data_IF_244140942069
#
_entry.id   IF_244140942069
#
_cell.length_a   1.000
_cell.length_b   1.000
_cell.length_c   1.000
_cell.angle_alpha   90.00
_cell.angle_beta   90.00
_cell.angle_gamma   90.00
#
_symmetry.space_group_name_H-M   'P 1'
#
loop_
_entity.id
_entity.type
_entity.pdbx_description
1 polymer ?
#
# COMPACT_ATOMS: atom_id res chain seq x y z
N UNK A 1 5.39 24.05 6.91
CA UNK A 1 5.78 22.63 7.23
C UNK A 1 5.01 21.80 6.27
N UNK A 2 4.64 22.27 5.15
CA UNK A 2 4.50 21.45 3.69
C UNK A 2 5.58 21.58 3.25
N UNK A 3 5.92 22.59 2.98
CA UNK A 3 7.36 23.07 1.87
C UNK A 3 8.35 23.38 2.99
N UNK A 4 8.42 22.10 4.06
CA UNK A 4 10.53 21.94 3.98
C UNK A 4 10.69 21.20 3.71
N UNK A 5 12.06 21.47 3.13
CA UNK A 5 12.88 20.60 2.64
C UNK A 5 13.01 19.24 3.01
N UNK A 6 12.79 18.02 1.91
CA UNK A 6 13.04 16.97 2.03
C UNK A 6 14.41 15.93 2.10
N UNK A 7 14.57 15.05 2.54
CA UNK A 7 15.79 14.24 2.48
C UNK A 7 15.91 13.69 1.02
N UNK A 8 16.92 13.73 0.29
CA UNK A 8 17.23 12.95 -1.32
C UNK A 8 16.77 11.39 -1.31
N UNK A 9 16.82 11.25 -0.46
CA UNK A 9 16.65 9.49 -0.43
C UNK A 9 15.51 9.03 0.72
N UNK A 10 14.61 8.07 0.12
CA UNK A 10 13.45 7.19 0.88
C UNK A 10 13.28 6.07 0.85
N UNK A 11 13.98 5.33 1.12
CA UNK A 11 14.15 4.06 0.96
C UNK A 11 12.47 3.23 0.79
N UNK A 12 11.44 3.84 1.63
CA UNK A 12 10.35 3.23 1.49
C UNK A 12 9.32 4.61 1.11
N UNK A 13 8.06 4.40 0.95
CA UNK A 13 7.33 5.42 0.99
C UNK A 13 5.50 5.05 1.04
N UNK A 14 5.34 5.15 1.95
CA UNK A 14 3.66 4.95 2.10
C UNK A 14 2.37 5.44 1.47
N UNK A 15 1.36 5.38 0.73
CA UNK A 15 0.38 6.28 0.67
C UNK A 15 -0.72 5.91 0.72
N UNK A 16 -1.20 6.42 1.85
CA UNK A 16 -3.05 5.92 2.73
C UNK A 16 -4.13 6.92 2.34
N UNK A 17 -4.96 6.55 1.93
CA UNK A 17 -6.03 7.11 1.36
C UNK A 17 -7.16 6.86 3.31
N UNK A 18 -7.69 8.16 3.76
CA UNK A 18 -8.78 8.46 4.48
C UNK A 18 -9.61 9.14 3.99
N UNK A 19 -10.91 8.02 3.73
CA UNK A 19 -12.04 8.48 2.95
C UNK A 19 -12.86 9.15 4.03
N UNK A 20 -13.65 10.61 4.10
CA UNK A 20 -14.38 10.90 4.96
C UNK A 20 -15.63 12.01 4.07
N UNK A 21 -16.44 12.60 5.15
CA UNK A 21 -17.80 12.72 4.42
C UNK A 21 -17.75 14.15 5.29
N UNK A 22 -17.84 14.68 4.44
CA UNK A 22 -18.37 16.39 4.84
C UNK A 22 -19.84 16.63 4.84
N UNK A 23 -20.91 17.54 5.33
CA UNK A 23 -21.69 18.23 4.50
C UNK A 23 -21.49 19.89 4.65
N UNK A 24 -22.03 20.20 3.39
CA UNK A 24 -22.06 21.55 2.84
C UNK A 24 -23.01 21.92 2.43
N UNK A 25 -23.17 22.79 2.98
CA UNK A 25 -25.04 23.29 2.53
C UNK A 25 -25.66 22.38 2.37
N UNK A 26 -26.39 21.76 3.38
CA UNK A 26 -26.29 20.35 3.28
C UNK A 26 -26.63 19.05 2.17
N UNK A 27 -25.56 19.40 1.16
CA UNK A 27 -25.03 18.41 0.52
C UNK A 27 -23.88 17.50 1.63
N UNK A 28 -23.67 16.19 1.00
CA UNK A 28 -22.91 15.69 1.74
C UNK A 28 -21.99 15.39 0.51
N UNK A 29 -21.00 16.02 0.82
CA UNK A 29 -19.81 15.31 -0.10
C UNK A 29 -18.54 14.44 0.37
N UNK A 30 -18.22 13.47 -0.24
CA UNK A 30 -16.93 12.84 0.32
C UNK A 30 -15.92 13.48 -0.44
N UNK A 31 -14.94 13.30 0.15
CA UNK A 31 -13.35 13.62 0.36
C UNK A 31 -12.68 12.93 0.68
N UNK A 32 -11.17 12.84 0.33
CA UNK A 32 -10.10 11.64 0.45
C UNK A 32 -8.74 12.49 1.05
N UNK A 33 -8.38 12.51 2.13
CA UNK A 33 -7.44 13.21 2.44
C UNK A 33 -5.97 11.92 2.49
N UNK A 34 -4.91 12.28 1.49
CA UNK A 34 -3.64 11.35 0.87
C UNK A 34 -2.48 11.83 2.42
N UNK A 35 -2.34 10.65 2.87
CA UNK A 35 -1.47 10.78 3.59
C UNK A 35 -0.17 10.28 2.84
N UNK A 36 1.36 10.77 2.79
CA UNK A 36 2.75 10.03 2.50
C UNK A 36 3.41 9.97 3.64
N UNK A 37 3.98 8.81 3.56
CA UNK A 37 4.61 8.07 4.75
C UNK A 37 6.08 7.97 4.48
N UNK A 38 7.15 8.59 4.50
CA UNK A 38 8.66 8.20 4.34
C UNK A 38 9.41 7.61 5.57
N UNK A 39 9.87 6.63 5.09
CA UNK A 39 11.22 6.47 6.07
C UNK A 39 12.18 6.32 5.10
N UNK A 40 13.27 7.29 6.21
CA UNK A 40 14.40 7.67 5.83
C UNK A 40 15.39 6.46 6.14
N UNK A 41 16.84 7.05 5.48
CA UNK A 41 17.64 6.03 5.88
C UNK A 41 18.47 5.23 6.79
N UNK A 42 17.62 6.22 8.16
CA UNK A 42 18.14 6.01 9.50
C UNK A 42 16.65 4.67 9.92
N UNK A 43 15.78 4.44 9.44
CA UNK A 43 15.02 4.05 9.62
C UNK A 43 13.47 4.81 9.98
N UNK A 44 13.39 6.13 10.23
CA UNK A 44 12.75 6.72 11.05
C UNK A 44 11.40 7.40 10.28
N UNK A 45 10.28 7.05 10.78
CA UNK A 45 9.05 7.32 9.82
C UNK A 45 8.88 9.06 9.91
N UNK A 46 8.47 9.82 8.99
CA UNK A 46 8.18 11.28 8.37
C UNK A 46 7.21 11.06 7.53
N UNK A 47 5.98 11.96 8.23
CA UNK A 47 4.66 12.37 7.72
C UNK A 47 5.19 13.62 6.56
N UNK A 48 5.84 13.18 5.09
CA UNK A 48 5.97 13.75 4.41
C UNK A 48 5.12 14.98 3.47
N UNK A 49 4.11 15.19 3.35
CA UNK A 49 2.48 15.40 2.74
C UNK A 49 1.46 14.78 3.24
N UNK A 50 0.18 15.75 3.24
CA UNK A 50 -1.19 15.10 3.66
C UNK A 50 -1.81 16.32 2.63
N UNK A 51 -2.51 15.55 1.52
CA UNK A 51 -3.14 16.74 0.90
C UNK A 51 -4.80 16.13 0.90
N UNK A 52 -5.73 17.15 0.38
CA UNK A 52 -6.99 16.70 0.21
C UNK A 52 -7.78 16.92 -1.24
N UNK A 53 -8.47 15.52 -1.54
CA UNK A 53 -8.44 15.66 -2.84
C UNK A 53 -9.80 15.07 -3.04
N UNK A 54 -10.59 15.12 -4.30
CA UNK A 54 -11.80 14.14 -4.68
C UNK A 54 -11.73 13.46 -5.80
N UNK A 55 -10.58 13.74 -7.08
CA UNK A 55 -10.10 13.21 -7.75
C UNK A 55 -9.17 12.84 -7.89
N UNK A 56 -9.20 11.18 -7.98
CA UNK A 56 -7.63 10.43 -8.16
C UNK A 56 -7.52 10.30 -9.52
N UNK A 57 -6.42 10.36 -10.06
CA UNK A 57 -5.69 9.94 -11.38
C UNK A 57 -4.58 10.56 -11.41
N UNK A 58 -4.03 9.88 -12.52
CA UNK A 58 -2.04 9.96 -12.58
C UNK A 58 -2.00 11.04 -12.80
N UNK A 59 -2.72 12.27 -13.08
CA UNK A 59 -2.49 13.54 -13.62
C UNK A 59 -1.86 14.15 -11.99
N UNK A 60 -2.91 13.98 -11.31
CA UNK A 60 -3.02 14.07 -9.81
C UNK A 60 -1.84 13.67 -9.14
N UNK A 61 -2.00 12.51 -9.22
CA UNK A 61 -0.61 11.61 -8.67
C UNK A 61 0.96 11.85 -8.97
N UNK A 62 0.73 12.37 -10.46
CA UNK A 62 2.07 12.99 -10.93
C UNK A 62 2.07 14.52 -10.45
N UNK A 63 1.32 15.08 -9.83
CA UNK A 63 1.64 16.58 -9.50
C UNK A 63 2.38 16.44 -8.05
N UNK A 64 1.72 15.52 -7.11
CA UNK A 64 2.07 15.22 -5.83
C UNK A 64 3.37 14.94 -5.65
N UNK A 65 3.60 13.48 -6.74
CA UNK A 65 4.94 13.18 -6.77
C UNK A 65 6.33 14.02 -7.08
N UNK A 66 5.53 14.95 -7.80
CA UNK A 66 6.66 15.90 -8.39
C UNK A 66 6.70 16.93 -7.85
N UNK A 67 5.94 17.16 -6.30
CA UNK A 67 6.06 17.88 -5.42
C UNK A 67 7.18 17.22 -4.60
N UNK A 68 7.18 16.17 -4.31
CA UNK A 68 8.17 15.80 -3.71
C UNK A 68 9.56 15.83 -3.83
N UNK A 69 9.69 15.91 -5.45
CA UNK A 69 10.92 16.14 -6.04
C UNK A 69 11.46 17.57 -6.11
N UNK A 70 10.34 18.55 -6.11
CA UNK A 70 11.00 19.87 -5.79
C UNK A 70 11.00 20.00 -4.70
N UNK A 71 10.90 19.23 -3.39
CA UNK A 71 11.13 19.56 -2.11
C UNK A 71 12.87 18.55 -1.53
N UNK A 72 13.20 18.42 -3.17
CA UNK A 72 14.84 17.62 -2.94
C UNK A 72 14.85 15.86 -2.52
N UNK A 73 13.58 15.26 -2.96
CA UNK A 73 13.46 13.72 -3.45
C UNK A 73 14.35 13.12 -4.29
N UNK A 74 15.03 12.63 -4.42
CA UNK A 74 16.50 12.25 -5.97
C UNK A 74 15.67 10.46 -5.67
N UNK A 75 15.67 9.50 -4.54
CA UNK A 75 15.45 8.33 -4.93
C UNK A 75 14.84 7.50 -4.07
N UNK A 76 13.52 6.90 -4.36
CA UNK A 76 12.67 6.22 -3.90
C UNK A 76 12.90 4.69 -4.03
N UNK A 77 12.93 3.70 -3.42
CA UNK A 77 13.07 2.44 -3.72
C UNK A 77 11.83 1.94 -4.12
N UNK A 78 11.22 1.95 -3.50
CA UNK A 78 9.65 1.19 -3.56
C UNK A 78 8.44 2.19 -2.56
N UNK A 79 7.23 2.12 -3.68
CA UNK A 79 6.15 2.95 -2.61
C UNK A 79 4.69 1.90 -2.85
N UNK A 80 4.87 2.06 -1.75
CA UNK A 80 3.65 0.86 -1.29
C UNK A 80 1.95 1.78 -0.73
N UNK A 81 1.20 1.33 -1.73
CA UNK A 81 0.09 1.95 -2.21
C UNK A 81 -1.02 1.30 -2.25
N UNK A 82 -2.14 1.23 -1.57
CA UNK A 82 -3.45 1.01 -1.87
C UNK A 82 -3.86 1.37 -3.79
N UNK A 83 -5.15 0.16 -4.35
CA UNK A 83 -5.00 0.28 -5.53
C UNK A 83 -5.99 1.97 -5.64
N UNK A 84 -5.12 2.95 -5.31
CA UNK A 84 -5.30 4.48 -6.17
C UNK A 84 -5.34 4.21 -7.66
N UNK A 85 -6.59 4.99 -7.88
CA UNK A 85 -6.62 5.15 -9.35
C UNK A 85 -5.11 5.78 -10.17
N UNK A 86 -4.79 5.48 -11.39
CA UNK A 86 -3.25 6.54 -11.53
C UNK A 86 -1.98 6.84 -11.05
N UNK A 87 -2.19 5.89 -9.78
CA UNK A 87 -0.72 5.61 -9.16
C UNK A 87 0.38 5.41 -9.48
N UNK A 88 0.23 3.92 -10.77
CA UNK A 88 1.14 3.12 -10.81
C UNK A 88 1.53 4.18 -12.17
N UNK A 89 1.01 4.57 -12.92
CA UNK A 89 1.19 4.95 -13.71
C UNK A 89 2.32 6.77 -13.57
N UNK A 90 1.41 6.96 -12.68
CA UNK A 90 2.45 8.57 -11.96
C UNK A 90 3.79 8.21 -11.57
N UNK A 91 4.04 7.03 -10.56
CA UNK A 91 5.50 6.44 -10.06
C UNK A 91 6.25 5.97 -11.35
N UNK A 92 5.54 5.77 -12.59
CA UNK A 92 6.79 5.07 -13.67
C UNK A 92 7.14 6.18 -14.11
N UNK A 93 6.29 7.58 -14.25
CA UNK A 93 6.61 8.86 -14.78
C UNK A 93 7.41 10.01 -14.12
N UNK A 94 7.02 9.62 -12.44
CA UNK A 94 7.87 10.56 -11.63
C UNK A 94 9.02 10.06 -11.31
N UNK A 95 9.18 8.89 -10.85
CA UNK A 95 10.53 8.00 -10.59
C UNK A 95 10.60 6.54 -11.41
N UNK A 96 11.19 6.42 -12.03
CA UNK A 96 10.91 5.24 -13.25
C UNK A 96 11.55 4.32 -12.96
N UNK A 97 12.93 4.01 -11.71
CA UNK A 97 12.94 2.94 -11.36
C UNK A 97 12.77 2.67 -9.94
N UNK A 98 11.46 3.17 -9.04
CA UNK A 98 10.77 2.86 -8.39
C UNK A 98 9.87 1.79 -8.22
N UNK A 99 10.07 1.12 -7.39
CA UNK A 99 9.05 -0.06 -7.71
C UNK A 99 7.89 0.32 -6.81
N UNK A 100 6.47 0.06 -7.79
CA UNK A 100 5.19 0.44 -6.89
C UNK A 100 4.64 -1.04 -6.51
N UNK A 101 4.56 -1.26 -5.30
CA UNK A 101 4.11 -2.30 -4.67
C UNK A 101 2.53 -2.03 -3.74
N UNK A 102 1.92 -2.93 -4.29
CA UNK A 102 0.25 -2.77 -3.35
C UNK A 102 0.21 -3.60 -1.90
N UNK A 103 -0.27 -2.30 -1.23
CA UNK A 103 -0.10 -2.52 0.36
C UNK A 103 -0.72 -3.82 0.98
N UNK A 104 -0.28 -4.43 1.17
CA UNK A 104 -0.40 -6.10 1.88
C UNK A 104 -1.31 -5.71 2.69
N UNK A 105 -1.73 -4.79 3.87
CA UNK A 105 -2.34 -4.51 4.91
C UNK A 105 -3.49 -4.59 4.15
N UNK A 106 -3.90 -3.34 3.27
CA UNK A 106 -5.14 -3.27 2.49
C UNK A 106 -5.36 -4.87 2.17
N UNK A 107 -4.83 -5.34 1.41
CA UNK A 107 -4.79 -6.46 0.73
C UNK A 107 -5.43 -7.68 1.39
N UNK A 108 -5.05 -8.12 2.73
CA UNK A 108 -5.47 -8.48 3.54
C UNK A 108 -6.72 -8.21 3.94
N UNK A 109 -7.27 -6.94 4.18
CA UNK A 109 -8.40 -6.57 4.67
C UNK A 109 -9.23 -6.67 4.03
N UNK A 110 -9.18 -6.51 2.53
CA UNK A 110 -10.46 -6.56 1.43
C UNK A 110 -10.40 -7.87 1.68
N UNK A 111 -9.79 -9.15 2.17
CA UNK A 111 -10.06 -10.33 1.66
C UNK A 111 -10.62 -10.81 2.45
N UNK A 112 -10.55 -10.27 4.26
CA UNK A 112 -10.73 -10.78 5.21
C UNK A 112 -12.87 -10.18 5.95
N UNK A 113 -12.80 -8.66 4.98
CA UNK A 113 -13.46 -8.26 4.72
C UNK A 113 -15.40 -8.79 5.55
N UNK A 114 -15.67 -9.63 4.71
CA UNK A 114 -16.85 -10.55 4.65
C UNK A 114 -17.23 -12.03 5.28
N UNK A 115 -15.44 -12.29 5.91
CA UNK A 115 -15.09 -13.29 6.60
C UNK A 115 -15.82 -13.29 7.97
N UNK A 116 -16.49 -14.30 8.07
CA UNK A 116 -17.02 -14.54 9.69
C UNK A 116 -15.98 -14.44 10.74
N UNK A 117 -15.50 -13.64 12.50
CA UNK A 117 -14.86 -13.72 12.89
C UNK A 117 -14.28 -15.22 13.48
N UNK A 118 -15.19 -16.22 13.19
CA UNK A 118 -14.88 -17.14 13.73
C UNK A 118 -13.61 -17.95 12.42
N UNK A 119 -13.62 -17.35 11.24
CA UNK A 119 -12.66 -18.04 10.52
C UNK A 119 -11.70 -17.20 9.98
N UNK A 120 -11.71 -15.39 10.51
CA UNK A 120 -10.91 -14.81 10.08
C UNK A 120 -9.26 -15.07 11.29
N UNK A 121 -9.59 -15.09 12.12
CA UNK A 121 -7.77 -15.50 12.54
C UNK A 121 -7.14 -16.78 11.64
N UNK A 122 -7.97 -17.51 11.52
CA UNK A 122 -7.26 -18.83 10.35
C UNK A 122 -7.30 -18.29 9.27
N UNK A 123 -8.16 -17.99 8.68
CA UNK A 123 -7.93 -17.29 7.11
C UNK A 123 -6.38 -15.98 7.49
N UNK A 124 -6.17 -15.40 8.16
CA UNK A 124 -5.39 -14.18 8.62
C UNK A 124 -3.83 -15.24 8.48
N UNK A 125 -3.87 -15.60 9.52
CA UNK A 125 -2.71 -16.39 8.95
C UNK A 125 -2.38 -17.38 8.11
N UNK A 126 -3.10 -18.33 7.26
CA UNK A 126 -3.07 -18.39 6.10
C UNK A 126 -2.54 -17.64 4.81
N UNK A 127 -3.34 -16.34 5.06
CA UNK A 127 -2.84 -14.84 4.14
C UNK A 127 -1.11 -14.95 4.18
N UNK A 128 -0.84 -14.66 5.39
CA UNK A 128 0.45 -14.77 5.89
C UNK A 128 1.83 -15.24 5.28
N UNK A 129 1.29 -16.88 5.08
CA UNK A 129 2.17 -17.71 4.27
C UNK A 129 2.55 -17.18 3.14
N UNK A 130 1.64 -16.05 2.29
CA UNK A 130 2.04 -15.60 0.98
C UNK A 130 3.17 -14.95 0.65
N UNK A 131 2.34 -13.76 1.67
CA UNK A 131 3.71 -12.40 1.76
C UNK A 131 5.11 -12.51 2.87
N UNK A 132 5.16 -13.89 3.18
CA UNK A 132 5.54 -14.58 4.28
C UNK A 132 6.95 -15.58 3.88
N UNK A 133 6.35 -15.47 2.21
CA UNK A 133 7.21 -16.57 1.66
C UNK A 133 8.61 -16.03 1.29
N UNK A 134 9.62 -16.79 1.17
CA UNK A 134 11.07 -16.80 1.34
C UNK A 134 11.52 -15.62 -0.72
N UNK A 135 10.37 -16.53 -1.19
CA UNK A 135 10.53 -16.12 -2.97
C UNK A 135 8.99 -16.19 -3.42
N UNK A 136 9.44 -15.26 -5.19
CA UNK A 136 7.90 -15.15 -5.62
C UNK A 136 7.12 -16.53 -6.09
N UNK A 137 8.50 -17.27 -6.05
CA UNK A 137 7.97 -18.75 -6.55
C UNK A 137 7.22 -19.55 -5.72
N UNK A 138 7.86 -19.60 -4.20
CA UNK A 138 7.14 -20.39 -2.53
C UNK A 138 6.00 -19.53 -2.86
N UNK A 139 5.56 -18.00 -2.52
CA UNK A 139 4.28 -17.32 -2.55
C UNK A 139 3.71 -17.70 -3.34
N UNK A 140 3.54 -18.02 -4.71
CA UNK A 140 2.74 -18.44 -6.00
C UNK A 140 2.19 -19.63 -5.61
N UNK A 141 3.04 -20.49 -4.66
CA UNK A 141 2.82 -21.67 -4.01
C UNK A 141 1.40 -22.02 -2.93
N UNK A 142 2.06 -21.31 -2.07
CA UNK A 142 1.23 -20.44 -0.90
C UNK A 142 -0.03 -20.09 -1.29
N UNK A 143 -0.14 -19.25 -2.43
CA UNK A 143 -1.39 -18.96 -3.08
C UNK A 143 -2.10 -19.32 -3.39
N UNK A 144 -2.08 -20.92 -3.99
CA UNK A 144 -2.52 -21.66 -5.08
C UNK A 144 -2.90 -22.35 -3.04
N UNK A 145 -2.66 -22.72 -2.63
CA UNK A 145 -2.75 -23.76 -1.41
C UNK A 145 -3.83 -23.15 -0.88
N UNK A 146 -3.62 -21.82 -0.22
CA UNK A 146 -4.52 -21.10 0.39
C UNK A 146 -5.75 -20.90 -0.56
N UNK A 147 -5.95 -20.70 -1.55
CA UNK A 147 -7.03 -20.33 -2.73
C UNK A 147 -7.80 -21.96 -2.46
N UNK A 148 -7.20 -22.83 -2.60
CA UNK A 148 -7.92 -24.47 -2.44
C UNK A 148 -8.42 -24.52 -1.12
N UNK A 149 -8.06 -24.03 -0.31
CA UNK A 149 -8.76 -24.46 1.37
C UNK A 149 -10.01 -23.47 1.30
N UNK A 150 -9.71 -21.91 1.26
CA UNK A 150 -10.71 -21.31 1.40
C UNK A 150 -12.00 -21.30 0.53
N UNK A 151 -11.81 -21.33 -0.87
CA UNK A 151 -12.71 -21.05 -1.83
C UNK A 151 -13.96 -21.62 -1.75
N UNK A 152 -13.60 -22.84 -1.21
CA UNK A 152 -14.85 -23.89 -0.86
C UNK A 152 -15.83 -23.25 0.20
N UNK A 153 -15.61 -22.01 0.39
CA UNK A 153 -15.98 -21.58 1.79
C UNK A 153 -16.89 -20.39 1.69
N UNK A 154 -15.68 -19.84 0.98
CA UNK A 154 -15.67 -18.21 0.77
C UNK A 154 -15.14 -17.88 -0.53
N UNK A 155 -16.08 -18.12 -2.28
CA UNK A 155 -15.74 -18.33 -3.18
C UNK A 155 -15.41 -16.91 -3.81
N UNK A 156 -14.96 -16.65 -4.31
CA UNK A 156 -14.08 -15.64 -5.08
C UNK A 156 -13.38 -14.55 -3.61
N UNK A 157 -13.10 -15.03 -2.35
CA UNK A 157 -12.19 -14.23 -1.69
C UNK A 157 -10.94 -14.24 -1.93
N UNK A 158 -10.44 -15.17 -2.99
CA UNK A 158 -8.86 -15.23 -2.98
C UNK A 158 -8.89 -14.43 -4.48
N UNK A 159 -9.57 -14.01 -5.24
CA UNK A 159 -9.68 -13.37 -6.66
C UNK A 159 -9.01 -12.36 -6.46
N UNK A 160 -9.00 -11.30 -6.01
CA UNK A 160 -8.01 -9.89 -5.76
C UNK A 160 -6.69 -10.23 -5.96
N UNK A 161 -6.02 -11.48 -5.32
CA UNK A 161 -4.82 -11.50 -4.76
C UNK A 161 -3.99 -11.94 -6.43
N UNK A 162 -4.96 -13.22 -7.09
CA UNK A 162 -4.39 -13.10 -8.26
C UNK A 162 -4.88 -12.26 -9.99
N UNK A 163 -5.71 -11.04 -9.34
CA UNK A 163 -5.93 -10.33 -10.12
C UNK A 163 -4.48 -8.87 -9.98
N UNK A 164 -4.33 -8.89 -8.51
CA UNK A 164 -2.93 -7.93 -8.11
C UNK A 164 -2.08 -8.47 -7.92
N UNK A 165 -1.31 -9.66 -8.59
CA UNK A 165 -0.40 -10.47 -8.49
C UNK A 165 0.74 -9.83 -8.86
N UNK A 166 0.84 -9.28 -9.85
CA UNK A 166 2.04 -8.64 -10.44
C UNK A 166 2.39 -7.67 -9.51
N UNK A 167 1.32 -6.97 -8.84
CA UNK A 167 1.87 -5.43 -7.45
C UNK A 167 2.12 -6.06 -6.16
N UNK A 168 1.55 -7.38 -5.98
CA UNK A 168 1.82 -7.55 -4.45
C UNK A 168 3.46 -8.34 -5.17
N UNK A 169 3.86 -8.82 -5.65
CA UNK A 169 5.25 -9.70 -5.87
C UNK A 169 6.49 -8.78 -6.05
N UNK A 170 6.38 -7.19 -6.32
CA UNK A 170 7.56 -6.80 -6.05
C UNK A 170 8.51 -6.80 -4.91
N UNK A 171 7.94 -6.87 -3.56
CA UNK A 171 8.34 -6.81 -2.33
C UNK A 171 9.13 -8.49 -2.22
N UNK A 172 9.12 -9.29 -3.16
CA UNK A 172 9.94 -10.24 -3.51
C UNK A 172 11.66 -10.16 -3.63
N UNK A 173 11.72 -8.86 -4.57
CA UNK A 173 12.77 -8.31 -5.11
C UNK A 173 13.24 -7.85 -3.79
N UNK A 174 12.94 -7.45 -2.66
CA UNK A 174 13.94 -6.85 -1.29
C UNK A 174 14.22 -8.02 -0.58
N UNK A 175 15.49 -7.52 0.46
CA UNK A 175 16.05 -8.77 1.34
C UNK A 175 14.82 -8.90 2.45
N UNK A 176 14.91 -9.88 2.91
CA UNK A 176 14.01 -9.94 4.36
C UNK A 176 14.04 -9.28 5.23
N UNK A 177 15.12 -8.44 5.59
CA UNK A 177 15.44 -6.81 6.90
C UNK A 177 14.34 -6.31 5.86
N UNK A 178 14.60 -5.78 4.41
CA UNK A 178 13.61 -4.82 4.27
C UNK A 178 12.05 -5.12 3.90
N UNK A 179 11.82 -6.28 3.63
CA UNK A 179 10.49 -6.71 3.85
C UNK A 179 9.83 -6.74 5.41
N UNK A 180 10.78 -6.86 6.49
CA UNK A 180 10.06 -6.74 7.74
C UNK A 180 9.80 -5.43 8.01
N UNK A 181 10.83 -4.64 7.40
CA UNK A 181 10.71 -2.36 7.69
C UNK A 181 9.02 -2.47 6.76
N UNK A 182 8.49 -2.78 6.02
CA UNK A 182 7.93 -3.02 4.87
C UNK A 182 6.44 -3.37 5.60
N UNK A 183 6.51 -4.65 6.30
CA UNK A 183 5.19 -5.43 7.14
C UNK A 183 5.22 -5.00 8.50
N UNK A 184 6.17 -3.98 9.35
CA UNK A 184 5.86 -3.36 10.73
C UNK A 184 5.70 -2.38 10.68
N UNK A 185 6.51 -1.56 9.68
CA UNK A 185 5.96 0.01 9.38
C UNK A 185 4.52 0.64 9.03
N UNK A 186 3.30 -0.81 8.63
CA UNK A 186 2.59 0.25 7.99
C UNK A 186 1.96 0.46 9.51
N UNK A 187 1.59 2.10 9.21
CA UNK A 187 1.15 3.14 9.82
C UNK A 187 -0.82 2.25 10.22
N UNK A 188 -1.00 1.24 9.59
CA UNK A 188 -2.71 1.01 9.83
C UNK A 188 -2.36 0.31 10.74
N UNK A 189 -1.61 -0.60 11.09
CA UNK A 189 -1.21 -1.60 12.64
C UNK A 189 -1.31 -0.64 14.03
N UNK A 190 -1.13 0.97 14.00
CA UNK A 190 -0.68 1.59 15.33
C UNK A 190 -1.87 2.47 14.95
N UNK A 191 -2.94 2.45 14.33
CA UNK A 191 -4.10 3.28 14.23
C UNK A 191 -5.20 2.41 15.04
N UNK A 192 -4.95 0.61 15.07
CA UNK A 192 -6.48 0.02 15.49
C UNK A 192 -5.65 -0.88 17.19
N UNK A 193 -4.24 -0.30 17.26
CA UNK A 193 -4.00 -0.34 18.77
C UNK A 193 -5.01 0.40 19.79
#
# INVERSE_FOLDING_TARGET
WQNRPLDEVYPILYIDAIHYSVRDNGVIRKLAAYVILGINTEGKKEVLSITVGDNESSKYWLSVLNELKNRGVKDILIICADGLSGIKEAIAAAFPKTEYQRCIVHQVRNTLKYVPDKDRKAFAADLKTIYHASDEEKARLALDRVTEKWTTKYPNSMKRWYDNWDAITPIFKFSPDVRKIIYTTNAIESLNS
#
